data_IF_440707492848
#
_entry.id   IF_440707492848
#
_cell.length_a   1.000
_cell.length_b   1.000
_cell.length_c   1.000
_cell.angle_alpha   90.00
_cell.angle_beta   90.00
_cell.angle_gamma   90.00
#
_symmetry.space_group_name_H-M   'P 1'
#
loop_
_entity.id
_entity.type
_entity.pdbx_description
1 polymer ?
#
# COMPACT_ATOMS: atom_id res chain seq x y z
N UNK A 1 -9.49 9.78 -16.16
CA UNK A 1 -10.54 9.12 -15.40
C UNK A 1 -10.82 9.28 -13.63
N UNK A 2 -11.93 9.64 -13.50
CA UNK A 2 -12.02 9.72 -11.55
C UNK A 2 -12.00 8.40 -10.75
N UNK A 3 -11.37 8.46 -9.64
CA UNK A 3 -11.52 7.27 -8.92
C UNK A 3 -10.79 7.69 -7.50
N UNK A 4 -9.96 7.08 -7.16
CA UNK A 4 -9.04 7.06 -5.99
C UNK A 4 -7.65 6.74 -5.69
N UNK A 5 -7.36 7.86 -5.04
CA UNK A 5 -5.63 8.05 -4.60
C UNK A 5 -5.68 7.04 -3.33
N UNK A 6 -4.97 6.11 -3.27
CA UNK A 6 -4.92 5.06 -2.37
C UNK A 6 -3.73 5.51 -1.43
N UNK A 7 -3.36 5.45 -0.63
CA UNK A 7 -1.80 5.06 0.04
C UNK A 7 -2.10 4.04 1.07
N UNK A 8 -1.51 2.74 1.10
CA UNK A 8 -0.86 2.01 2.22
C UNK A 8 0.25 2.04 2.86
N UNK A 9 -0.17 2.36 4.27
CA UNK A 9 1.52 2.39 5.30
C UNK A 9 1.75 1.35 5.90
N UNK A 10 2.52 0.71 6.00
CA UNK A 10 3.39 -0.32 6.56
C UNK A 10 5.31 -0.43 6.82
N UNK A 11 5.18 -1.37 7.32
CA UNK A 11 6.68 -1.86 7.39
C UNK A 11 7.86 -2.80 6.24
N UNK A 12 8.68 -2.31 6.09
CA UNK A 12 9.14 -3.48 5.08
C UNK A 12 9.22 -5.31 5.60
N UNK A 13 9.25 -5.01 6.33
CA UNK A 13 9.17 -6.33 7.04
C UNK A 13 8.32 -7.25 7.54
N UNK A 14 7.00 -6.24 7.20
CA UNK A 14 5.83 -7.00 7.68
C UNK A 14 5.51 -8.16 6.83
N UNK A 15 4.86 -9.09 7.08
CA UNK A 15 4.36 -10.56 6.65
C UNK A 15 3.05 -10.58 6.48
N UNK A 16 2.32 -10.96 5.62
CA UNK A 16 0.86 -11.68 6.00
C UNK A 16 0.99 -13.07 4.93
N UNK A 17 0.80 -13.95 5.68
CA UNK A 17 0.80 -15.26 5.17
C UNK A 17 1.50 -15.82 4.42
N UNK A 18 3.10 -15.09 5.16
CA UNK A 18 4.27 -15.65 4.80
C UNK A 18 4.64 -14.95 3.16
N UNK A 19 4.27 -13.52 3.23
CA UNK A 19 4.60 -13.02 1.79
C UNK A 19 4.55 -11.35 2.19
N UNK A 20 5.55 -10.48 2.02
CA UNK A 20 5.46 -9.52 2.46
C UNK A 20 4.48 -8.62 2.21
N UNK A 21 4.33 -7.96 2.68
CA UNK A 21 2.60 -7.10 2.32
C UNK A 21 2.99 -6.58 0.97
N UNK A 22 3.91 -5.44 0.63
CA UNK A 22 4.07 -4.85 -0.15
C UNK A 22 4.32 -5.70 -1.63
N UNK A 23 4.79 -6.68 -1.53
CA UNK A 23 4.95 -8.13 -2.58
C UNK A 23 3.17 -8.15 -3.24
N UNK A 24 2.49 -8.56 -1.64
CA UNK A 24 1.07 -9.20 -2.02
C UNK A 24 0.15 -7.68 -2.93
N UNK A 25 0.66 -6.61 -2.03
CA UNK A 25 -0.18 -5.14 -2.70
C UNK A 25 0.28 -5.24 -4.64
N UNK A 26 1.28 -5.79 -4.78
CA UNK A 26 2.16 -5.17 -6.33
C UNK A 26 1.11 -6.69 -7.46
N UNK A 27 1.37 -7.63 -6.49
CA UNK A 27 0.43 -8.43 -7.08
C UNK A 27 -0.94 -8.30 -7.55
N UNK A 28 -1.74 -7.67 -6.76
CA UNK A 28 -3.30 -7.40 -6.74
C UNK A 28 -3.17 -6.12 -7.54
N UNK A 29 -2.12 -5.25 -7.77
CA UNK A 29 -2.23 -4.34 -8.71
C UNK A 29 -2.10 -4.73 -9.75
N UNK A 30 -1.48 -5.83 -10.20
CA UNK A 30 -1.02 -6.72 -11.84
C UNK A 30 -2.51 -7.49 -11.98
N UNK A 31 -3.13 -8.05 -10.83
CA UNK A 31 -4.43 -9.06 -11.47
C UNK A 31 -5.26 -8.01 -11.50
N UNK A 32 -5.36 -6.93 -11.07
CA UNK A 32 -7.08 -6.05 -11.08
C UNK A 32 -5.88 -4.86 -12.10
N UNK A 33 -5.14 -4.73 -12.91
CA UNK A 33 -4.78 -4.28 -14.33
C UNK A 33 -5.03 -2.87 -13.90
N UNK A 34 -4.83 -2.47 -12.84
CA UNK A 34 -4.30 -1.37 -11.79
C UNK A 34 -2.85 -0.45 -12.83
N UNK A 35 -3.26 0.67 -13.15
CA UNK A 35 -2.35 1.55 -13.63
C UNK A 35 -0.69 1.59 -13.60
N UNK A 36 -0.47 1.21 -12.23
CA UNK A 36 0.85 1.54 -11.80
C UNK A 36 0.86 1.43 -9.79
N UNK A 37 1.56 1.77 -9.57
CA UNK A 37 2.62 1.70 -7.79
C UNK A 37 3.64 2.23 -7.70
N UNK A 38 3.64 3.27 -6.36
CA UNK A 38 4.79 4.08 -6.04
C UNK A 38 5.05 3.46 -4.88
N UNK A 39 6.24 2.91 -4.38
CA UNK A 39 6.35 2.68 -3.49
C UNK A 39 7.28 3.72 -2.94
N UNK A 40 7.45 4.44 -1.87
CA UNK A 40 8.11 5.36 -0.79
C UNK A 40 8.55 4.68 0.53
N UNK A 41 9.81 4.86 0.40
CA UNK A 41 10.57 4.89 1.88
C UNK A 41 10.46 5.81 2.76
N UNK A 42 10.17 5.73 4.09
CA UNK A 42 10.30 7.05 4.92
C UNK A 42 11.23 6.67 5.83
N UNK A 43 11.77 7.85 6.15
CA UNK A 43 13.01 7.88 6.82
C UNK A 43 12.62 7.94 8.39
N UNK A 44 11.54 7.74 9.03
CA UNK A 44 10.58 7.11 10.39
C UNK A 44 9.20 7.21 10.14
N UNK A 45 9.06 6.39 11.07
CA UNK A 45 7.49 6.10 11.31
C UNK A 45 7.02 5.71 12.34
N UNK A 46 5.80 6.28 12.57
CA UNK A 46 5.56 5.69 14.19
C UNK A 46 4.23 5.41 14.05
N UNK A 47 3.24 3.99 14.60
CA UNK A 47 2.10 3.73 14.21
C UNK A 47 1.57 2.80 15.10
N UNK A 48 1.17 2.00 14.93
CA UNK A 48 -0.12 0.62 15.60
C UNK A 48 0.47 0.10 16.51
N UNK A 49 1.96 0.07 16.00
CA UNK A 49 2.96 -1.24 17.37
C UNK A 49 3.56 -0.34 18.42
N UNK A 50 2.99 1.30 18.35
CA UNK A 50 3.47 1.89 19.31
C UNK A 50 5.49 1.94 19.39
N UNK A 51 5.85 1.64 18.01
CA UNK A 51 7.10 2.20 17.62
C UNK A 51 7.60 2.80 16.56
N UNK A 52 8.68 3.38 17.14
CA UNK A 52 9.10 4.28 15.97
C UNK A 52 10.07 3.08 15.09
N UNK A 53 9.80 3.17 13.93
CA UNK A 53 10.52 2.62 13.29
C UNK A 53 11.73 3.77 12.25
N UNK A 54 12.65 3.51 11.97
CA UNK A 54 13.50 4.12 11.53
C UNK A 54 14.40 3.31 10.12
N UNK A 55 14.51 3.94 9.05
CA UNK A 55 15.56 3.69 8.19
C UNK A 55 17.24 3.83 8.25
N UNK A 56 17.28 4.42 9.29
CA UNK A 56 18.60 4.61 10.00
C UNK A 56 19.74 4.21 11.10
N UNK A 57 18.65 3.38 11.77
CA UNK A 57 19.08 2.82 13.20
C UNK A 57 18.76 1.43 13.22
N UNK A 58 17.94 0.84 11.74
CA UNK A 58 17.51 -0.67 12.02
C UNK A 58 17.85 -0.78 11.27
N UNK A 59 17.36 -2.39 10.99
CA UNK A 59 17.38 -3.21 9.93
C UNK A 59 16.50 -2.51 8.97
N UNK A 60 17.12 -3.34 7.59
CA UNK A 60 15.55 -2.77 6.49
C UNK A 60 14.36 -2.98 6.59
N UNK A 61 14.11 -4.00 7.33
CA UNK A 61 13.35 -4.62 7.93
C UNK A 61 11.80 -3.87 8.41
N UNK A 62 12.85 -2.89 9.12
CA UNK A 62 12.15 -1.51 9.94
C UNK A 62 11.63 -0.61 9.29
N UNK A 63 12.09 -0.35 8.40
CA UNK A 63 11.91 0.92 7.67
C UNK A 63 10.47 0.84 6.95
N UNK A 64 9.94 2.11 7.49
CA UNK A 64 8.54 2.39 6.95
C UNK A 64 8.27 2.31 5.20
N UNK A 65 7.45 1.94 5.06
CA UNK A 65 7.44 1.70 3.02
C UNK A 65 5.57 2.53 3.43
N UNK A 66 5.33 3.49 2.42
CA UNK A 66 3.80 3.66 1.83
C UNK A 66 4.24 3.27 0.18
N UNK A 67 2.51 2.38 0.00
CA UNK A 67 2.49 2.26 -1.02
C UNK A 67 1.55 2.93 -1.99
N UNK A 68 1.58 3.15 -3.25
CA UNK A 68 0.51 4.48 -3.55
C UNK A 68 0.58 3.77 -4.94
N UNK A 69 -1.49 4.01 -5.12
CA UNK A 69 -1.81 4.00 -6.37
C UNK A 69 -3.07 4.61 -6.71
N UNK A 70 -2.80 4.21 -7.79
CA UNK A 70 -4.42 5.42 -8.17
C UNK A 70 -5.33 4.21 -8.95
N UNK A 71 -6.61 4.25 -8.91
CA UNK A 71 -7.18 3.13 -9.10
C UNK A 71 -8.74 4.18 -8.84
N UNK A 72 -9.85 2.96 -10.52
CA UNK A 72 -11.02 3.26 -10.19
C UNK A 72 -11.54 2.93 -9.54
N UNK A 73 -13.10 3.41 -9.33
CA UNK A 73 -14.03 2.96 -8.29
C UNK A 73 -14.24 1.25 -8.09
N UNK A 74 -14.24 0.67 -9.62
CA UNK A 74 -14.49 -0.65 -9.69
C UNK A 74 -13.05 -1.58 -9.12
N UNK A 75 -11.96 -1.06 -9.48
CA UNK A 75 -10.60 -1.60 -9.29
C UNK A 75 -10.36 -1.30 -7.60
N UNK A 76 -10.82 -0.26 -7.11
CA UNK A 76 -11.20 0.19 -5.54
C UNK A 76 -11.77 -0.58 -4.87
N UNK A 77 -12.85 -1.49 -5.29
CA UNK A 77 -13.89 -2.11 -4.87
C UNK A 77 -13.21 -3.25 -4.53
N UNK A 78 -12.78 -4.06 -5.58
CA UNK A 78 -11.93 -5.41 -6.14
C UNK A 78 -10.91 -5.48 -4.86
N UNK A 79 -9.96 -4.58 -5.00
CA UNK A 79 -9.17 -4.58 -4.11
C UNK A 79 -9.39 -4.52 -3.01
N UNK A 80 -10.36 -3.80 -1.94
CA UNK A 80 -10.54 -3.95 -0.70
C UNK A 80 -11.31 -5.00 -0.15
N UNK A 81 -12.08 -5.44 -1.33
CA UNK A 81 -12.77 -7.09 -1.15
C UNK A 81 -11.95 -8.30 -0.66
N UNK A 82 -10.73 -7.90 -1.85
CA UNK A 82 -9.94 -9.17 -1.66
C UNK A 82 -9.21 -8.60 -0.62
N UNK A 83 -8.71 -7.49 0.04
CA UNK A 83 -8.10 -7.46 1.51
C UNK A 83 -8.97 -7.81 2.99
N UNK A 84 -10.34 -7.74 2.88
CA UNK A 84 -10.84 -7.92 3.50
C UNK A 84 -10.88 -9.67 3.63
N UNK A 85 -11.58 -10.15 2.23
CA UNK A 85 -11.10 -11.75 2.46
C UNK A 85 -9.96 -12.50 3.03
N UNK A 86 -8.77 -11.77 2.43
CA UNK A 86 -7.41 -12.31 3.08
C UNK A 86 -7.29 -12.00 4.52
N UNK A 87 -8.22 -11.33 5.24
CA UNK A 87 -8.16 -11.08 6.31
C UNK A 87 -6.42 -9.98 6.52
N UNK A 88 -6.04 -9.60 5.92
CA UNK A 88 -5.34 -8.33 5.73
C UNK A 88 -5.65 -6.98 6.65
N UNK A 89 -5.31 -6.56 8.09
CA UNK A 89 -5.07 -5.34 8.76
C UNK A 89 -4.14 -4.57 8.44
N UNK A 90 -4.20 -3.23 7.32
CA UNK A 90 -3.33 -2.67 6.93
C UNK A 90 -3.58 -0.87 7.07
N UNK A 91 -2.60 -0.19 7.73
CA UNK A 91 -3.64 1.37 7.83
C UNK A 91 -3.31 1.87 5.73
N UNK A 92 -4.38 2.56 5.87
CA UNK A 92 -4.93 3.32 4.37
C UNK A 92 -5.71 4.53 4.71
N UNK A 93 -5.00 5.36 3.52
CA UNK A 93 -6.12 6.44 3.64
C UNK A 93 -6.62 6.42 1.72
N UNK A 94 -7.55 7.05 1.52
CA UNK A 94 -7.61 7.66 0.54
C UNK A 94 -8.59 8.89 0.30
N UNK A 95 -8.27 9.15 -1.02
CA UNK A 95 -8.92 9.90 -1.74
C UNK A 95 -9.55 10.54 -2.78
N UNK A 96 -10.67 11.31 -3.59
CA UNK A 96 -10.86 10.98 -4.11
C UNK A 96 -9.94 11.61 -5.18
N UNK A 97 -9.83 11.39 -6.20
CA UNK A 97 -9.06 12.08 -7.82
C UNK A 97 -9.93 12.11 -8.88
N UNK A 98 -9.07 13.08 -9.62
CA UNK A 98 -9.12 12.74 -11.24
C UNK A 98 -7.69 12.16 -11.75
N UNK A 99 -7.24 11.45 -12.59
CA UNK A 99 -6.24 10.85 -12.83
C UNK A 99 -5.99 10.08 -14.06
N UNK A 100 -4.66 10.00 -14.76
CA UNK A 100 -4.70 9.65 -16.59
C UNK A 100 -3.71 9.84 -16.59
N UNK A 101 -3.13 9.63 -18.02
CA UNK A 101 -2.33 10.21 -18.64
C UNK A 101 -2.65 11.43 -19.53
N UNK A 102 -1.31 12.30 -19.58
CA UNK A 102 -1.79 13.62 -20.33
C UNK A 102 -1.99 13.56 -21.76
N UNK A 103 -0.95 12.05 -22.52
CA UNK A 103 -1.71 12.09 -24.21
C UNK A 103 -1.36 10.61 -24.35
#
# INVERSE_FOLDING_TARGET
MEGYRIVFSTIRGRKHENEYIKDWLIKKVKELQISGVTVLNAELGYGRDNKIHSSHFFELTDEPEEIIMHVTQVQCDKLFEEIRSSKLSIFYSKAKVEFGFTS
#
